data_IF_933939868759
#
_entry.id   IF_933939868759
#
_cell.length_a   1.000
_cell.length_b   1.000
_cell.length_c   1.000
_cell.angle_alpha   90.00
_cell.angle_beta   90.00
_cell.angle_gamma   90.00
#
_symmetry.space_group_name_H-M   'P 1'
#
loop_
_entity.id
_entity.type
_entity.pdbx_description
1 polymer ?
#
# COMPACT_ATOMS: atom_id res chain seq x y z
N UNK A 1 -9.21 -9.57 -18.53
CA UNK A 1 -8.22 -8.09 -18.53
C UNK A 1 -7.80 -8.01 -20.19
N UNK A 2 -7.90 -6.41 -20.48
CA UNK A 2 -8.03 -5.54 -21.37
C UNK A 2 -6.41 -5.77 -21.47
N UNK A 3 -6.17 -5.06 -22.90
CA UNK A 3 -4.63 -4.55 -23.57
C UNK A 3 -4.99 -3.46 -22.73
N UNK A 4 -5.26 -2.59 -22.77
CA UNK A 4 -5.22 -1.14 -21.63
C UNK A 4 -4.93 -1.68 -20.21
N UNK A 5 -5.64 -2.60 -19.63
CA UNK A 5 -5.03 -2.66 -18.30
C UNK A 5 -3.50 -3.50 -18.23
N UNK A 6 -3.58 -4.30 -18.97
CA UNK A 6 -1.65 -4.54 -19.15
C UNK A 6 -0.35 -3.67 -19.24
N UNK A 7 -1.36 -2.68 -20.39
CA UNK A 7 -0.32 -1.48 -20.87
C UNK A 7 -0.39 -0.46 -19.58
N UNK A 8 -1.26 0.06 -18.42
CA UNK A 8 -1.49 0.17 -17.26
C UNK A 8 -0.53 -0.21 -16.49
N UNK A 9 -0.48 -1.56 -16.47
CA UNK A 9 0.82 -2.30 -15.26
C UNK A 9 1.74 -2.33 -16.06
N UNK A 10 2.11 -2.35 -17.37
CA UNK A 10 3.73 -2.20 -17.47
C UNK A 10 4.43 -0.72 -17.29
N UNK A 11 3.22 0.13 -17.81
CA UNK A 11 3.70 1.49 -17.69
C UNK A 11 3.93 1.70 -16.09
N UNK A 12 2.79 1.31 -15.08
CA UNK A 12 3.13 1.18 -13.51
C UNK A 12 4.29 0.52 -12.78
N UNK A 13 4.38 -0.70 -13.60
CA UNK A 13 6.09 -1.31 -13.38
C UNK A 13 7.05 -0.47 -13.96
N UNK A 14 7.49 0.16 -15.00
CA UNK A 14 8.44 0.73 -15.59
C UNK A 14 8.77 2.22 -14.87
N UNK A 15 8.33 2.93 -13.55
CA UNK A 15 8.88 3.79 -12.76
C UNK A 15 7.81 3.84 -11.91
N UNK A 16 8.53 4.05 -10.84
CA UNK A 16 8.23 4.17 -9.06
C UNK A 16 7.36 4.87 -8.21
N UNK A 17 6.47 6.02 -9.13
CA UNK A 17 5.26 6.57 -8.92
C UNK A 17 4.67 7.56 -10.05
N UNK A 18 3.13 7.40 -10.30
CA UNK A 18 2.77 8.18 -10.86
C UNK A 18 1.06 8.85 -10.17
N UNK A 19 0.76 9.83 -10.44
CA UNK A 19 -0.38 10.59 -10.43
C UNK A 19 -1.54 9.90 -11.70
N UNK A 20 -2.87 9.88 -11.24
CA UNK A 20 -3.99 9.26 -12.19
C UNK A 20 -3.94 10.16 -13.09
N UNK A 21 -3.49 11.78 -13.16
CA UNK A 21 -3.44 12.71 -14.01
C UNK A 21 -2.00 12.24 -15.30
N UNK A 22 -1.14 12.25 -14.68
CA UNK A 22 -0.03 11.60 -15.46
C UNK A 22 -0.73 10.46 -16.31
N UNK A 23 -0.37 9.65 -15.57
CA UNK A 23 -0.85 7.90 -16.05
C UNK A 23 -2.19 8.24 -17.36
N UNK A 24 -3.33 9.08 -17.53
CA UNK A 24 -4.06 9.41 -18.53
C UNK A 24 -3.92 9.98 -19.31
N UNK A 25 -2.44 11.38 -19.29
CA UNK A 25 -2.04 11.85 -19.97
C UNK A 25 -0.87 10.74 -21.15
N UNK A 26 0.06 10.18 -20.43
CA UNK A 26 1.00 9.12 -21.11
C UNK A 26 -0.02 7.85 -21.91
N UNK A 27 -0.79 8.28 -21.58
CA UNK A 27 -1.41 7.05 -22.24
C UNK A 27 -2.75 6.76 -23.18
N UNK A 28 -3.03 8.59 -23.01
CA UNK A 28 -3.98 9.38 -23.82
C UNK A 28 -5.65 8.62 -23.25
N UNK A 29 -5.72 8.14 -22.25
CA UNK A 29 -6.93 8.07 -21.82
C UNK A 29 -7.89 8.71 -20.83
N UNK A 30 -8.80 9.35 -20.49
CA UNK A 30 -10.27 9.52 -19.67
C UNK A 30 -9.74 8.94 -18.43
N UNK A 31 -9.87 9.75 -17.40
CA UNK A 31 -9.82 9.37 -16.02
C UNK A 31 -10.83 8.47 -15.48
N UNK A 32 -12.21 8.35 -16.42
CA UNK A 32 -13.01 7.42 -16.11
C UNK A 32 -12.96 6.14 -16.64
N UNK A 33 -12.04 5.59 -17.79
CA UNK A 33 -11.40 4.85 -18.16
C UNK A 33 -10.55 3.90 -17.52
N UNK A 34 -9.37 5.09 -16.88
CA UNK A 34 -8.26 4.78 -15.89
C UNK A 34 -8.74 3.74 -14.53
N UNK A 35 -9.99 4.63 -13.83
CA UNK A 35 -10.60 4.27 -12.10
C UNK A 35 -11.03 2.70 -12.75
N UNK A 36 -11.85 3.00 -13.78
CA UNK A 36 -12.74 1.24 -14.17
C UNK A 36 -11.77 0.52 -14.56
N UNK A 37 -10.05 0.62 -15.22
CA UNK A 37 -9.45 -0.36 -15.22
C UNK A 37 -8.58 -0.58 -13.73
N UNK A 38 -8.27 0.56 -12.90
CA UNK A 38 -8.38 0.32 -11.81
C UNK A 38 -8.92 -0.82 -10.81
N UNK A 39 -10.35 -0.23 -10.86
CA UNK A 39 -10.95 -1.40 -10.13
C UNK A 39 -10.70 -2.76 -10.59
N UNK A 40 -10.97 -3.26 -12.34
CA UNK A 40 -10.54 -4.34 -12.60
C UNK A 40 -8.98 -5.31 -11.96
N UNK A 41 -8.21 -4.41 -11.69
CA UNK A 41 -6.52 -4.61 -11.73
C UNK A 41 -7.22 -4.68 -9.90
N UNK A 42 -7.36 -4.51 -9.24
CA UNK A 42 -7.77 -4.28 -8.03
C UNK A 42 -8.72 -5.70 -7.47
N UNK A 43 -9.54 -5.94 -8.05
CA UNK A 43 -10.50 -7.40 -8.32
C UNK A 43 -9.28 -8.59 -8.74
N UNK A 44 -8.90 -8.70 -9.66
CA UNK A 44 -7.83 -9.39 -10.48
C UNK A 44 -6.27 -9.96 -9.19
N UNK A 45 -6.24 -8.85 -8.10
CA UNK A 45 -5.20 -8.82 -7.08
C UNK A 45 -3.98 -8.18 -7.57
N UNK A 46 -4.23 -7.49 -8.84
CA UNK A 46 -3.01 -6.66 -9.21
C UNK A 46 -2.44 -5.18 -8.57
N UNK A 47 -2.94 -4.83 -8.19
CA UNK A 47 -3.32 -3.66 -7.12
C UNK A 47 -3.90 -3.67 -5.88
N UNK A 48 -3.31 -3.47 -4.76
CA UNK A 48 -4.16 -3.34 -3.48
C UNK A 48 -4.00 -1.79 -3.31
N UNK A 49 -4.82 -1.49 -2.12
CA UNK A 49 -4.90 -0.15 -1.54
C UNK A 49 -4.01 -0.08 -0.73
N UNK A 50 -3.13 0.49 -0.42
CA UNK A 50 -2.42 1.09 0.38
C UNK A 50 -2.10 0.88 1.78
N UNK A 51 -3.10 1.21 2.19
CA UNK A 51 -3.43 0.59 3.61
C UNK A 51 -3.67 -1.24 3.77
N UNK A 52 -4.12 -1.41 2.85
CA UNK A 52 -3.80 -2.96 2.91
C UNK A 52 -2.85 -3.52 2.66
N UNK A 53 -1.95 -3.16 1.98
CA UNK A 53 -0.52 -2.75 2.12
C UNK A 53 0.27 -3.25 3.28
N UNK A 54 0.15 -1.90 3.42
CA UNK A 54 0.62 -1.13 5.25
C UNK A 54 0.11 -2.60 6.68
N UNK A 55 -1.72 -3.43 6.60
CA UNK A 55 -1.51 -3.98 7.46
C UNK A 55 -0.93 -5.39 6.96
N UNK A 56 -0.68 -5.33 5.64
CA UNK A 56 -0.18 -6.88 5.92
C UNK A 56 1.59 -6.98 6.20
N UNK A 57 1.92 -5.17 5.93
CA UNK A 57 3.75 -5.45 6.28
C UNK A 57 3.97 -5.12 8.00
N UNK A 58 2.67 -4.55 8.56
CA UNK A 58 3.42 -4.64 9.95
C UNK A 58 2.70 -5.54 10.28
N UNK A 59 1.82 -6.47 10.00
CA UNK A 59 1.59 -7.88 10.38
C UNK A 59 3.10 -8.53 10.28
N UNK A 60 3.97 -8.55 9.56
CA UNK A 60 5.35 -9.17 9.03
C UNK A 60 6.30 -8.45 10.01
N UNK A 61 5.79 -6.95 10.34
CA UNK A 61 7.34 -6.31 11.50
C UNK A 61 6.43 -6.96 12.69
N UNK A 62 5.34 -6.75 12.96
CA UNK A 62 4.45 -7.67 14.15
C UNK A 62 5.34 -8.53 15.11
N UNK A 63 6.17 -9.26 14.78
CA UNK A 63 7.15 -10.01 15.19
C UNK A 63 7.92 -9.52 16.03
N UNK A 64 8.41 -8.16 15.61
CA UNK A 64 9.62 -7.51 16.61
C UNK A 64 9.23 -6.68 17.55
N UNK A 65 8.83 -6.82 18.57
CA UNK A 65 8.58 -6.42 19.79
C UNK A 65 9.43 -8.48 20.39
N UNK A 66 10.32 -8.20 20.89
CA UNK A 66 11.64 -9.54 21.30
C UNK A 66 10.48 -9.59 22.79
N UNK A 67 10.00 -10.18 22.76
CA UNK A 67 8.77 -11.08 24.08
C UNK A 67 10.14 -11.44 24.46
N UNK A 68 11.15 -11.41 24.47
CA UNK A 68 11.94 -12.17 25.79
C UNK A 68 12.83 -11.14 26.43
N UNK A 69 12.60 -10.42 27.59
CA UNK A 69 13.48 -9.66 28.28
C UNK A 69 13.33 -8.49 29.41
N UNK A 70 12.71 -9.50 29.98
CA UNK A 70 12.26 -8.45 31.50
C UNK A 70 11.84 -7.53 32.09
N UNK A 71 10.41 -7.53 32.09
CA UNK A 71 10.14 -6.31 33.02
C UNK A 71 9.61 -7.37 33.97
N UNK A 72 10.54 -7.41 34.78
CA UNK A 72 10.83 -7.35 36.46
C UNK A 72 10.58 -6.71 37.45
N UNK A 73 10.39 -5.42 37.32
CA UNK A 73 10.36 -4.44 38.59
C UNK A 73 10.18 -3.28 38.25
N UNK A 74 8.49 -3.66 37.90
CA UNK A 74 7.57 -1.80 37.68
C UNK A 74 6.91 -2.22 39.00
N UNK A 75 7.08 -2.14 40.39
CA UNK A 75 6.15 -2.10 41.02
C UNK A 75 5.60 -0.74 41.39
N UNK A 76 4.55 0.06 41.29
CA UNK A 76 3.93 1.07 41.69
C UNK A 76 4.51 2.48 41.03
N UNK A 77 3.22 2.46 39.53
CA UNK A 77 3.01 3.55 39.07
C UNK A 77 1.90 3.32 39.04
N UNK A 78 0.78 3.91 40.44
CA UNK A 78 -0.33 4.75 40.40
C UNK A 78 -0.24 6.17 40.97
N UNK A 79 -0.15 6.55 38.97
CA UNK A 79 -0.83 8.01 39.09
C UNK A 79 -0.95 8.08 37.54
N UNK A 80 -1.95 9.28 37.40
CA UNK A 80 -2.12 9.64 36.44
C UNK A 80 -0.80 10.18 35.15
N UNK A 81 -0.60 9.93 34.03
CA UNK A 81 -0.51 10.73 32.86
C UNK A 81 -0.31 9.60 31.75
N UNK A 82 -0.92 10.16 30.71
CA UNK A 82 -1.17 9.52 29.41
C UNK A 82 0.56 8.69 28.91
N UNK A 83 0.93 7.94 28.89
CA UNK A 83 1.80 7.10 27.64
C UNK A 83 1.00 7.20 26.73
N UNK A 84 1.61 8.49 26.26
CA UNK A 84 1.30 8.89 24.74
C UNK A 84 2.23 8.39 24.38
N UNK A 85 1.75 7.38 23.51
CA UNK A 85 2.43 6.92 22.73
C UNK A 85 1.60 8.11 21.36
N UNK A 86 2.61 8.81 20.66
CA UNK A 86 2.01 10.29 19.76
C UNK A 86 1.43 9.70 18.69
N UNK A 87 0.09 10.59 18.81
CA UNK A 87 -0.68 10.39 17.44
C UNK A 87 0.32 11.00 16.67
N UNK A 88 0.40 9.40 15.88
CA UNK A 88 0.74 9.25 14.44
C UNK A 88 -0.13 10.63 13.37
N UNK A 89 -0.15 11.33 13.16
CA UNK A 89 -0.88 12.40 11.95
C UNK A 89 -1.14 11.37 11.28
N UNK A 90 -2.65 10.87 10.97
CA UNK A 90 -2.92 10.42 9.86
C UNK A 90 -2.62 10.76 8.50
N UNK A 91 -1.34 10.23 7.80
CA UNK A 91 -1.41 10.86 6.54
C UNK A 91 -2.34 9.59 5.84
N UNK A 92 -3.58 10.99 5.41
CA UNK A 92 -4.33 10.14 4.23
C UNK A 92 -3.97 9.20 2.95
N UNK A 93 -4.08 8.45 2.66
CA UNK A 93 -3.18 7.84 1.78
C UNK A 93 -4.71 6.66 1.11
N UNK A 94 -5.61 7.30 1.61
CA UNK A 94 -6.58 6.55 0.58
C UNK A 94 -6.58 6.43 -0.95
N UNK A 95 -5.88 6.98 -1.05
CA UNK A 95 -5.78 7.57 -2.87
C UNK A 95 -4.99 6.84 -3.55
N UNK A 96 -3.72 6.29 -2.36
CA UNK A 96 -2.75 5.79 -3.12
C UNK A 96 -3.01 4.14 -3.47
N UNK A 97 -2.48 3.28 -4.52
CA UNK A 97 -2.71 1.86 -4.48
C UNK A 97 -1.48 1.37 -4.95
N UNK A 98 -1.31 0.06 -4.44
CA UNK A 98 0.22 -0.38 -4.75
C UNK A 98 0.01 -1.67 -5.70
N UNK A 99 0.96 -1.90 -6.57
CA UNK A 99 1.38 -2.77 -7.11
C UNK A 99 2.18 -4.07 -6.48
N UNK A 100 1.26 -5.21 -6.56
CA UNK A 100 0.98 -6.70 -5.99
C UNK A 100 2.35 -7.41 -6.66
N UNK A 101 2.62 -8.16 -5.75
CA UNK A 101 3.97 -9.04 -6.09
C UNK A 101 3.92 -9.77 -7.53
N UNK A 102 2.40 -10.54 -7.34
CA UNK A 102 1.69 -11.14 -8.56
C UNK A 102 1.67 -10.26 -9.84
N UNK A 103 1.46 -8.74 -9.80
CA UNK A 103 1.89 -8.25 -11.05
C UNK A 103 3.29 -8.12 -11.39
N UNK A 104 4.39 -7.84 -10.06
CA UNK A 104 5.43 -7.79 -10.75
C UNK A 104 6.17 -9.20 -11.69
N UNK A 105 5.56 -10.66 -10.92
CA UNK A 105 5.61 -11.83 -11.02
C UNK A 105 5.14 -11.94 -12.88
N UNK A 106 3.85 -11.49 -12.64
CA UNK A 106 3.59 -11.74 -14.79
C UNK A 106 4.07 -10.54 -15.64
N UNK A 107 4.33 -9.75 -15.24
CA UNK A 107 4.54 -7.96 -16.23
C UNK A 107 5.91 -7.93 -16.15
N UNK A 108 6.04 -7.82 -14.40
CA UNK A 108 7.50 -7.43 -14.41
C UNK A 108 8.94 -8.24 -15.42
N UNK A 109 8.64 -9.44 -15.40
CA UNK A 109 9.81 -9.84 -16.09
C UNK A 109 9.44 -9.35 -18.20
N UNK A 110 10.43 -8.69 -18.66
CA UNK A 110 10.51 -8.19 -20.12
C UNK A 110 11.43 -9.25 -21.02
#
# INVERSE_FOLDING_TARGET
>A
MSELEKKILRFLLSAAAYSENAICKNLGISLEELRNSFNILEQNGYLEAYETFLAREQLNESNSCPSHGGCSSCHSCSHSSSCGCGAQAKEDYSDIRVITEKAVEEFGSD
#
